data_IF_982493590695
#
_entry.id   IF_982493590695
#
_cell.length_a   1.000
_cell.length_b   1.000
_cell.length_c   1.000
_cell.angle_alpha   90.00
_cell.angle_beta   90.00
_cell.angle_gamma   90.00
#
_symmetry.space_group_name_H-M   'P 1'
#
loop_
_entity.id
_entity.type
_entity.pdbx_description
1 polymer ?
#
# COMPACT_ATOMS: atom_id res chain seq x y z
N UNK A 1 1.84 -14.00 6.44
CA UNK A 1 1.26 -12.57 7.39
C UNK A 1 0.05 -12.14 6.73
N UNK A 2 -1.03 -11.46 7.32
CA UNK A 2 -2.06 -10.92 6.87
C UNK A 2 -1.73 -9.42 6.23
N UNK A 3 -2.45 -8.81 5.39
CA UNK A 3 -2.39 -7.41 5.08
C UNK A 3 -3.70 -7.05 5.08
N UNK A 4 -4.50 -6.03 5.28
CA UNK A 4 -5.67 -5.90 4.64
C UNK A 4 -5.72 -4.56 3.85
N UNK A 5 -5.69 -4.45 2.98
CA UNK A 5 -6.35 -3.31 1.43
C UNK A 5 -7.07 -3.22 1.46
N UNK A 6 -7.42 -1.77 1.61
CA UNK A 6 -9.13 -1.09 1.43
C UNK A 6 -10.15 -2.28 2.57
N UNK A 7 -9.57 -2.77 3.43
CA UNK A 7 -10.40 -3.96 3.91
C UNK A 7 -10.49 -5.03 3.52
N UNK A 8 -9.83 -5.76 2.69
CA UNK A 8 -9.34 -6.80 2.02
C UNK A 8 -9.02 -7.54 2.21
N UNK A 9 -8.45 -9.08 2.76
CA UNK A 9 -7.47 -9.14 3.14
C UNK A 9 -6.43 -9.77 2.37
N UNK A 10 -5.38 -9.75 2.28
CA UNK A 10 -4.11 -10.68 0.86
C UNK A 10 -3.64 -11.11 2.49
N UNK A 11 -2.78 -12.19 1.48
CA UNK A 11 -2.26 -13.33 2.35
C UNK A 11 -0.59 -13.34 1.57
N UNK A 12 0.08 -13.73 2.66
CA UNK A 12 1.83 -13.46 1.55
C UNK A 12 2.66 -13.73 2.54
N UNK A 13 3.31 -14.47 1.70
CA UNK A 13 4.33 -15.78 2.29
C UNK A 13 5.55 -15.00 2.88
N UNK A 14 6.10 -14.29 3.05
CA UNK A 14 7.28 -13.38 2.73
C UNK A 14 7.17 -12.08 2.85
N UNK A 15 8.00 -11.49 3.87
CA UNK A 15 8.11 -9.93 3.86
C UNK A 15 8.12 -9.33 3.19
N UNK A 16 7.61 -8.08 2.63
CA UNK A 16 7.56 -7.18 1.72
C UNK A 16 7.36 -6.09 2.03
N UNK A 17 7.68 -4.24 1.38
CA UNK A 17 8.01 -3.26 1.71
C UNK A 17 6.63 -2.84 0.97
N UNK A 18 6.05 -1.85 1.34
CA UNK A 18 4.73 -0.97 0.87
C UNK A 18 5.08 -0.74 -1.11
N UNK A 19 6.11 -1.00 -1.33
CA UNK A 19 5.96 -0.84 -2.71
C UNK A 19 6.32 -2.12 -3.44
N UNK A 20 6.80 -2.99 -2.57
CA UNK A 20 6.49 -3.99 -3.39
C UNK A 20 4.87 -4.91 -3.54
N UNK A 21 4.23 -4.02 -2.30
CA UNK A 21 2.77 -4.52 -2.43
C UNK A 21 2.23 -3.61 -3.30
N UNK A 22 2.47 -2.58 -3.55
CA UNK A 22 2.02 -1.81 -4.63
C UNK A 22 2.16 -2.13 -5.92
N UNK A 23 3.63 -2.43 -6.29
CA UNK A 23 4.06 -3.09 -7.42
C UNK A 23 2.95 -4.69 -7.68
N UNK A 24 2.52 -5.29 -6.57
CA UNK A 24 2.06 -6.41 -6.83
C UNK A 24 0.65 -5.91 -7.40
N UNK A 25 -0.02 -5.12 -6.98
CA UNK A 25 -1.47 -4.30 -6.83
C UNK A 25 -1.49 -3.94 -8.46
N UNK A 26 -0.34 -3.76 -9.46
CA UNK A 26 -0.72 -3.31 -10.68
C UNK A 26 -0.25 -1.89 -10.32
N UNK A 27 -0.50 -1.09 -9.26
CA UNK A 27 -0.46 0.01 -8.97
C UNK A 27 0.66 1.02 -9.25
N UNK A 28 1.74 0.40 -9.38
CA UNK A 28 2.83 1.02 -9.27
C UNK A 28 3.07 2.28 -10.14
N UNK A 29 3.10 2.40 -11.13
CA UNK A 29 2.95 3.82 -12.08
C UNK A 29 1.55 4.13 -12.00
N UNK A 30 0.78 4.33 -11.25
CA UNK A 30 -0.03 5.43 -11.33
C UNK A 30 -0.03 6.30 -10.53
N UNK A 31 -0.32 7.87 -10.95
CA UNK A 31 -0.08 9.19 -10.36
C UNK A 31 -1.48 9.32 -9.83
N UNK A 32 -1.13 9.87 -8.74
CA UNK A 32 -2.39 10.31 -7.85
C UNK A 32 -2.83 9.68 -6.58
N UNK A 33 -1.73 8.74 -6.20
CA UNK A 33 -2.24 7.65 -5.54
C UNK A 33 -1.55 7.97 -4.39
N UNK A 34 -2.52 8.26 -2.50
CA UNK A 34 -2.38 8.25 -1.59
C UNK A 34 -2.34 6.96 -1.05
N UNK A 35 -0.72 6.63 -0.27
CA UNK A 35 -1.60 5.56 0.78
C UNK A 35 -1.28 5.96 2.08
N UNK A 36 -1.83 5.43 3.04
CA UNK A 36 -1.88 5.39 4.56
C UNK A 36 -1.36 3.97 5.15
N UNK A 37 -1.03 3.33 6.39
CA UNK A 37 -0.59 2.14 6.61
C UNK A 37 -0.80 2.64 8.00
N UNK A 38 -1.96 1.93 8.94
CA UNK A 38 -2.24 2.17 9.59
C UNK A 38 -3.32 3.69 10.58
N UNK A 39 -3.68 4.59 9.49
CA UNK A 39 -4.23 5.44 9.75
C UNK A 39 -2.66 6.45 9.57
N UNK A 40 -1.62 5.94 9.58
CA UNK A 40 -0.74 7.27 8.98
C UNK A 40 -0.49 7.33 7.55
N UNK A 41 -0.61 8.44 6.51
CA UNK A 41 -0.30 8.79 5.92
C UNK A 41 1.73 7.77 5.37
N UNK A 42 1.74 7.52 4.20
CA UNK A 42 2.99 7.64 3.83
C UNK A 42 3.67 8.23 2.79
N UNK A 43 4.51 8.55 2.61
CA UNK A 43 4.89 9.86 1.57
C UNK A 43 5.73 8.60 0.55
N UNK A 44 5.72 9.13 -0.58
CA UNK A 44 5.72 8.19 -1.46
C UNK A 44 7.78 7.88 -1.50
N UNK A 45 8.49 8.61 -1.71
CA UNK A 45 9.65 8.43 -1.30
C UNK A 45 9.96 7.11 -0.07
N UNK A 46 9.06 7.08 0.85
CA UNK A 46 9.40 5.75 1.82
C UNK A 46 8.88 5.05 1.89
N UNK A 47 8.04 4.83 0.49
CA UNK A 47 7.45 3.37 0.01
C UNK A 47 8.40 2.02 0.17
N UNK A 48 9.76 1.99 -0.40
CA UNK A 48 10.41 1.38 -0.06
C UNK A 48 11.29 0.81 1.05
N UNK A 49 10.74 1.87 2.14
CA UNK A 49 11.72 1.36 3.12
C UNK A 49 10.72 1.24 4.19
N UNK A 50 9.83 1.28 4.04
CA UNK A 50 8.43 0.30 5.01
C UNK A 50 8.66 -0.77 4.87
N UNK A 51 8.65 -1.44 5.69
CA UNK A 51 8.34 -2.85 5.83
C UNK A 51 6.68 -3.51 6.25
N UNK A 52 6.06 -3.85 5.96
CA UNK A 52 4.51 -4.29 6.19
C UNK A 52 4.98 -5.48 7.43
N UNK A 53 4.18 -5.14 8.40
CA UNK A 53 4.07 -6.59 9.52
C UNK A 53 2.70 -6.98 9.21
N UNK A 54 2.70 -8.39 9.86
CA UNK A 54 1.17 -8.68 10.03
C UNK A 54 0.10 -8.14 10.35
N UNK A 55 -0.73 -8.12 9.70
CA UNK A 55 -2.42 -7.27 10.32
C UNK A 55 -2.18 -5.66 10.08
N UNK A 56 -1.51 -5.55 9.10
CA UNK A 56 -1.26 -4.23 8.91
C UNK A 56 -2.38 -3.46 7.95
N UNK A 57 -2.78 -2.81 8.39
CA UNK A 57 -4.57 -2.01 7.32
C UNK A 57 -3.56 -0.98 6.64
N UNK A 58 -3.40 -1.26 5.22
CA UNK A 58 -3.26 -0.44 3.89
C UNK A 58 -4.33 -0.29 3.23
N UNK A 59 -4.55 1.74 3.18
CA UNK A 59 -5.61 2.29 2.52
C UNK A 59 -4.85 2.89 0.90
N UNK A 60 -5.21 2.44 0.21
CA UNK A 60 -5.15 2.94 -1.07
C UNK A 60 -6.06 4.08 -1.43
N UNK A 61 -5.72 5.47 -1.92
CA UNK A 61 -6.53 6.32 -1.76
C UNK A 61 -6.27 6.68 -3.77
N UNK A 62 -7.09 6.33 -4.79
CA UNK A 62 -6.76 7.10 -5.76
C UNK A 62 -7.28 8.30 -5.96
N UNK A 63 -6.44 9.50 -6.45
CA UNK A 63 -7.14 10.74 -6.67
C UNK A 63 -7.58 10.84 -7.92
N UNK A 64 -8.96 10.91 -8.52
CA UNK A 64 -9.78 10.99 -9.42
C UNK A 64 -9.68 12.08 -9.99
N UNK A 65 -8.76 12.05 -11.62
CA UNK A 65 -8.17 13.37 -12.31
C UNK A 65 -10.05 13.67 -12.78
N UNK A 66 -10.72 14.85 -11.93
CA UNK A 66 -11.78 15.18 -12.56
C UNK A 66 -11.45 15.99 -14.28
N UNK A 67 -11.56 14.98 -15.08
CA UNK A 67 -11.23 16.41 -16.51
C UNK A 67 -11.39 16.00 -17.45
#
# INVERSE_FOLDING_TARGET
>A
MTIWVNQKEHLYDAPLTLVDLVKQLGKAKKTGIAIAVNNSVVPKNNWGNLMLNDQDKVTIITATQGG
#
